data_IF_731727680367
#
_entry.id   IF_731727680367
#
_cell.length_a   1.000
_cell.length_b   1.000
_cell.length_c   1.000
_cell.angle_alpha   90.00
_cell.angle_beta   90.00
_cell.angle_gamma   90.00
#
_symmetry.space_group_name_H-M   'P 1'
#
loop_
_entity.id
_entity.type
_entity.pdbx_description
1 polymer ?
#
# COMPACT_ATOMS: atom_id res chain seq x y z
N UNK A 1 5.01 -21.92 -5.27
CA UNK A 1 5.65 -22.12 -6.37
C UNK A 1 6.03 -23.06 -7.10
N UNK A 2 6.21 -23.93 -8.13
CA UNK A 2 6.59 -25.17 -7.91
C UNK A 2 8.06 -25.57 -8.16
N UNK A 3 8.29 -24.65 -8.26
CA UNK A 3 10.19 -24.70 -8.75
C UNK A 3 10.40 -23.13 -7.95
N UNK A 4 11.65 -23.31 -7.36
CA UNK A 4 12.42 -21.81 -7.30
C UNK A 4 12.57 -21.04 -8.49
N UNK A 5 12.97 -19.46 -8.00
CA UNK A 5 12.72 -18.71 -8.81
C UNK A 5 14.48 -18.85 -9.65
N UNK A 6 14.20 -19.01 -10.93
CA UNK A 6 15.55 -18.84 -11.48
C UNK A 6 16.63 -17.70 -11.26
N UNK A 7 17.93 -17.32 -11.67
CA UNK A 7 18.68 -16.46 -10.77
C UNK A 7 18.47 -15.01 -11.05
N UNK A 8 18.12 -14.90 -12.55
CA UNK A 8 17.63 -13.46 -13.23
C UNK A 8 16.06 -12.97 -12.69
N UNK A 9 15.24 -13.31 -11.84
CA UNK A 9 13.94 -13.44 -11.55
C UNK A 9 14.28 -13.29 -10.13
N UNK A 10 15.23 -13.46 -9.13
CA UNK A 10 15.69 -12.86 -7.89
C UNK A 10 15.52 -11.77 -7.63
N UNK A 11 14.92 -10.82 -6.74
CA UNK A 11 14.08 -9.79 -6.61
C UNK A 11 13.50 -8.88 -7.60
N UNK A 12 12.99 -9.74 -8.15
CA UNK A 12 12.14 -9.13 -9.22
C UNK A 12 10.55 -9.87 -9.36
N UNK A 13 10.21 -10.73 -8.33
CA UNK A 13 8.75 -11.56 -8.14
C UNK A 13 8.68 -10.67 -6.98
N UNK A 14 7.62 -10.58 -6.82
CA UNK A 14 7.17 -10.39 -5.58
C UNK A 14 5.75 -9.81 -5.32
N UNK A 15 5.10 -9.63 -4.13
CA UNK A 15 3.53 -9.21 -4.40
C UNK A 15 3.34 -8.04 -3.51
N UNK A 16 2.94 -7.12 -4.53
CA UNK A 16 2.37 -6.00 -3.50
C UNK A 16 1.16 -5.89 -3.33
N UNK A 17 0.98 -5.05 -2.30
CA UNK A 17 0.06 -3.87 -1.92
C UNK A 17 -0.68 -2.68 -1.96
N UNK A 18 -1.26 -2.54 -2.68
CA UNK A 18 -1.46 -0.69 -3.02
C UNK A 18 -2.55 -0.16 -1.93
N UNK A 19 -1.56 0.68 -1.90
CA UNK A 19 -2.65 1.82 -0.76
C UNK A 19 -2.91 3.27 -1.08
N UNK A 20 -3.96 3.64 -1.52
CA UNK A 20 -4.97 4.52 -2.25
C UNK A 20 -4.36 5.69 -1.64
N UNK A 21 -3.64 7.16 -2.05
CA UNK A 21 -2.80 7.64 -1.18
C UNK A 21 -4.10 9.00 -0.98
N UNK A 22 -4.48 9.58 -1.24
CA UNK A 22 -5.43 10.13 -0.82
C UNK A 22 -6.25 10.14 0.65
N UNK A 23 -6.27 8.83 1.34
CA UNK A 23 -6.80 8.86 2.53
C UNK A 23 -5.46 8.40 3.22
N UNK A 24 -4.33 9.00 3.10
CA UNK A 24 -3.51 8.42 4.10
C UNK A 24 -2.20 9.67 3.85
N UNK A 25 -2.58 11.03 2.95
CA UNK A 25 -1.74 11.95 2.76
C UNK A 25 -1.50 12.57 4.19
N UNK A 26 0.07 12.77 4.57
CA UNK A 26 0.39 13.22 6.09
C UNK A 26 -0.05 12.64 7.36
N UNK A 27 -0.56 11.55 7.44
CA UNK A 27 -0.89 10.16 8.64
C UNK A 27 0.54 9.47 8.38
N UNK A 28 1.09 9.33 9.96
CA UNK A 28 1.85 8.43 10.05
C UNK A 28 2.02 6.79 9.74
N UNK A 29 3.39 6.35 9.67
CA UNK A 29 2.98 5.17 9.47
C UNK A 29 4.42 4.55 10.51
N UNK A 30 4.38 3.25 11.07
CA UNK A 30 5.48 2.42 11.61
C UNK A 30 6.14 1.57 11.17
N UNK A 31 7.30 1.21 10.93
CA UNK A 31 8.18 -0.02 9.90
C UNK A 31 9.32 -0.50 11.48
N UNK A 32 8.59 -1.90 12.04
CA UNK A 32 9.32 -2.08 13.13
C UNK A 32 9.65 -0.82 14.05
N UNK A 33 11.42 0.10 13.63
CA UNK A 33 11.59 0.70 14.68
C UNK A 33 11.60 2.27 13.92
N UNK A 34 11.57 1.63 12.58
CA UNK A 34 11.34 3.06 11.93
C UNK A 34 10.30 3.91 12.33
N UNK A 35 9.89 4.97 12.04
CA UNK A 35 8.56 5.97 11.77
C UNK A 35 8.92 6.95 10.93
N UNK A 36 7.77 7.68 9.92
CA UNK A 36 7.73 8.45 9.05
C UNK A 36 5.98 8.57 8.75
N UNK A 37 6.21 9.83 7.70
CA UNK A 37 4.82 10.29 7.54
C UNK A 37 4.59 9.71 6.08
N UNK A 38 3.35 9.59 5.62
CA UNK A 38 3.08 9.14 4.43
C UNK A 38 3.27 10.91 3.32
N UNK A 39 4.13 10.75 2.69
CA UNK A 39 4.56 12.75 2.14
C UNK A 39 2.94 12.43 1.12
N UNK A 40 2.80 13.62 1.21
CA UNK A 40 1.92 14.66 0.07
C UNK A 40 2.72 14.76 -1.20
N UNK A 41 3.55 15.04 -1.23
CA UNK A 41 4.11 15.52 -2.31
C UNK A 41 5.22 14.36 -2.58
N UNK A 42 5.64 13.93 -3.67
CA UNK A 42 6.36 12.52 -4.25
C UNK A 42 7.85 12.83 -3.86
N UNK A 43 8.30 12.43 -3.20
CA UNK A 43 10.52 12.86 -3.27
C UNK A 43 10.92 12.27 -4.08
N UNK A 44 10.67 12.19 -5.14
CA UNK A 44 11.39 11.58 -6.18
C UNK A 44 11.35 11.99 -7.63
N UNK A 45 11.90 12.00 -8.89
CA UNK A 45 12.34 10.41 -9.15
C UNK A 45 14.32 11.43 -8.55
N UNK A 46 14.95 10.64 -7.55
CA UNK A 46 16.59 10.94 -7.13
C UNK A 46 17.20 10.54 -8.55
N UNK A 47 17.92 10.97 -9.26
CA UNK A 47 18.88 10.64 -10.39
C UNK A 47 20.01 10.92 -10.01
N UNK A 48 20.63 9.99 -10.38
CA UNK A 48 22.38 9.69 -9.97
C UNK A 48 23.23 10.90 -10.97
N UNK A 49 24.48 11.23 -10.69
CA UNK A 49 25.03 11.76 -11.53
C UNK A 49 25.49 11.11 -13.41
N UNK A 50 24.66 10.02 -13.32
CA UNK A 50 25.04 9.54 -14.86
C UNK A 50 23.54 9.12 -15.61
N UNK A 51 22.39 10.14 -15.08
CA UNK A 51 21.41 10.29 -15.25
C UNK A 51 20.02 8.66 -14.58
N UNK A 52 20.54 8.45 -14.03
CA UNK A 52 19.74 6.96 -13.75
C UNK A 52 18.83 6.82 -12.42
N UNK A 53 17.71 7.10 -13.00
CA UNK A 53 16.66 7.49 -11.59
C UNK A 53 17.09 5.97 -10.29
N UNK A 54 17.23 6.43 -9.48
CA UNK A 54 17.74 5.90 -7.92
C UNK A 54 15.89 6.13 -7.53
N UNK A 55 15.46 4.95 -6.86
CA UNK A 55 14.48 4.78 -6.54
C UNK A 55 14.98 3.72 -5.31
N UNK A 56 14.02 4.43 -3.89
CA UNK A 56 14.81 3.31 -2.56
C UNK A 56 13.30 3.77 -1.52
N UNK A 57 12.83 2.45 -1.10
CA UNK A 57 12.19 2.17 -0.29
C UNK A 57 12.09 3.34 1.17
N UNK A 58 10.92 4.18 1.47
CA UNK A 58 10.73 4.92 2.98
C UNK A 58 10.84 4.12 3.91
N UNK A 59 10.61 2.87 3.77
CA UNK A 59 11.30 2.08 5.05
C UNK A 59 11.57 0.16 4.50
N UNK A 60 12.07 -0.62 5.36
CA UNK A 60 11.67 -1.50 5.38
C UNK A 60 11.81 -2.38 6.74
N UNK A 61 11.25 -3.21 6.50
CA UNK A 61 10.96 -3.99 8.12
C UNK A 61 10.29 -5.55 8.49
N UNK A 62 9.82 -5.61 9.23
CA UNK A 62 8.82 -6.91 9.30
C UNK A 62 7.27 -6.63 9.63
N UNK A 63 7.15 -5.31 10.64
CA UNK A 63 5.60 -5.04 10.92
C UNK A 63 5.48 -3.62 10.35
N UNK A 64 4.33 -3.69 9.71
CA UNK A 64 3.91 -2.11 9.08
C UNK A 64 2.70 -1.78 9.90
N UNK A 65 2.55 -0.97 10.87
CA UNK A 65 1.09 -0.23 10.96
C UNK A 65 1.19 0.93 10.45
N UNK A 66 0.47 0.83 9.70
CA UNK A 66 -0.23 2.15 8.64
C UNK A 66 -1.28 2.94 9.45
N UNK A 67 -1.32 4.42 9.77
CA UNK A 67 -2.06 5.24 10.64
C UNK A 67 -2.16 4.78 11.84
N UNK A 68 -1.07 5.15 12.57
CA UNK A 68 -1.67 4.24 13.93
C UNK A 68 -2.49 5.41 14.46
N UNK A 69 -2.69 6.83 14.16
CA UNK A 69 -3.46 7.88 14.79
C UNK A 69 -5.30 7.48 14.12
N UNK A 70 -4.95 6.82 13.26
CA UNK A 70 -6.14 7.43 12.32
C UNK A 70 -7.28 5.93 12.63
N UNK A 71 -8.28 6.13 13.47
CA UNK A 71 -8.75 4.29 13.93
C UNK A 71 -9.46 4.11 12.25
N UNK A 72 -10.26 5.07 11.54
CA UNK A 72 -10.53 3.96 10.29
C UNK A 72 -10.04 3.75 9.02
N UNK A 73 -8.36 4.53 9.66
CA UNK A 73 -7.61 3.99 8.41
C UNK A 73 -6.13 2.99 9.23
N UNK A 74 -6.47 2.48 10.57
CA UNK A 74 -5.12 1.84 11.27
C UNK A 74 -5.61 0.17 10.27
N UNK A 75 -4.46 -0.13 10.24
CA UNK A 75 -3.88 -1.31 9.94
C UNK A 75 -2.63 -2.21 10.27
N UNK A 76 -2.46 -3.26 10.66
CA UNK A 76 -1.39 -3.68 10.69
C UNK A 76 -1.23 -4.65 9.54
N UNK A 77 0.15 -4.85 8.75
CA UNK A 77 0.67 -5.29 7.97
C UNK A 77 2.04 -6.56 8.53
N UNK A 78 2.44 -7.20 8.69
CA UNK A 78 3.28 -8.41 9.28
C UNK A 78 3.62 -9.56 8.39
N UNK A 79 4.79 -9.32 7.87
CA UNK A 79 5.43 -10.54 7.11
C UNK A 79 5.91 -11.55 7.67
N UNK A 80 5.52 -12.85 7.52
CA UNK A 80 6.53 -13.92 8.57
C UNK A 80 7.47 -14.84 7.47
N UNK A 81 7.84 -14.16 6.18
CA UNK A 81 8.45 -14.74 5.63
C UNK A 81 9.71 -13.52 5.57
N UNK A 82 9.77 -13.19 4.09
CA UNK A 82 10.44 -11.79 4.04
C UNK A 82 10.63 -10.84 4.85
N UNK A 83 11.00 -9.86 4.35
CA UNK A 83 11.16 -8.12 4.74
C UNK A 83 9.78 -7.59 3.75
N UNK A 84 9.28 -6.48 4.36
CA UNK A 84 8.26 -5.59 4.05
C UNK A 84 9.29 -4.45 3.73
N UNK A 85 8.56 -3.45 2.24
CA UNK A 85 9.44 -2.52 1.63
C UNK A 85 8.32 -1.48 1.66
N UNK A 86 7.72 -0.48 2.64
CA UNK A 86 7.17 0.32 1.99
C UNK A 86 7.72 1.53 0.87
N UNK A 87 6.94 1.97 -0.01
CA UNK A 87 7.72 2.53 -1.05
C UNK A 87 6.40 3.48 -1.31
N UNK A 88 7.08 4.92 -1.77
CA UNK A 88 6.10 6.09 -2.42
C UNK A 88 6.44 5.32 -4.20
N UNK A 89 4.81 4.78 -4.29
CA UNK A 89 5.23 4.37 -5.91
C UNK A 89 5.11 6.01 -6.71
N UNK A 90 4.69 6.80 -6.61
CA UNK A 90 5.08 7.87 -7.18
C UNK A 90 6.08 8.15 -7.92
N UNK A 91 7.20 7.80 -6.65
CA UNK A 91 8.89 7.94 -7.47
C UNK A 91 9.35 7.36 -8.55
N UNK A 92 8.29 5.89 -8.73
CA UNK A 92 8.76 4.98 -9.46
C UNK A 92 7.78 4.94 -10.78
N UNK A 93 7.22 6.30 -11.35
CA UNK A 93 6.65 5.85 -12.97
C UNK A 93 5.41 5.39 -12.56
N UNK A 94 4.47 6.06 -13.23
CA UNK A 94 2.83 5.61 -13.37
C UNK A 94 2.16 5.32 -12.11
N UNK A 95 2.68 4.97 -11.02
CA UNK A 95 1.82 4.36 -9.84
C UNK A 95 1.57 5.32 -9.20
N UNK A 96 0.67 6.09 -8.88
CA UNK A 96 -0.08 7.03 -8.08
C UNK A 96 -0.42 6.41 -6.35
N UNK A 97 0.00 5.46 -5.86
CA UNK A 97 -0.13 4.84 -4.78
C UNK A 97 0.82 4.48 -3.96
N UNK A 98 1.02 3.96 -2.61
CA UNK A 98 2.09 3.72 -1.80
C UNK A 98 1.61 2.42 -1.79
N UNK A 99 2.92 1.55 -1.67
CA UNK A 99 2.97 0.03 -2.24
C UNK A 99 3.61 -0.66 -0.36
N UNK A 100 3.55 -1.31 -0.76
CA UNK A 100 3.87 -2.51 0.41
C UNK A 100 4.22 -3.55 -0.13
N UNK A 101 5.58 -4.12 -0.17
CA UNK A 101 6.25 -5.00 -1.48
C UNK A 101 6.78 -5.85 -0.23
N UNK A 102 6.30 -7.18 -0.83
CA UNK A 102 7.47 -8.36 -0.54
C UNK A 102 8.26 -9.13 -1.60
N UNK A 103 9.20 -9.69 -1.63
CA UNK A 103 10.35 -9.78 -2.40
C UNK A 103 10.00 -11.40 -2.69
N UNK A 104 9.62 -12.33 -3.11
CA UNK A 104 10.19 -13.85 -3.08
C UNK A 104 11.27 -14.61 -2.82
N UNK A 105 11.81 -14.76 -2.08
CA UNK A 105 12.92 -15.57 -1.38
C UNK A 105 13.58 -16.33 -2.73
N UNK A 106 14.90 -16.55 -3.29
CA UNK A 106 15.29 -17.65 -4.00
C UNK A 106 14.86 -19.04 -4.27
N UNK A 107 14.87 -19.01 -2.85
CA UNK A 107 15.30 -20.82 -2.45
C UNK A 107 13.46 -21.30 -1.97
N UNK A 108 12.84 -20.48 -2.10
CA UNK A 108 10.89 -20.94 -1.55
C UNK A 108 10.29 -21.10 -2.86
N UNK A 109 9.39 -22.21 -2.68
CA UNK A 109 8.74 -22.90 -3.45
C UNK A 109 7.27 -22.72 -2.48
N UNK A 110 7.53 -22.74 -1.21
CA UNK A 110 6.28 -23.37 -0.53
C UNK A 110 6.43 -22.13 0.86
N UNK A 111 4.85 -21.35 0.97
CA UNK A 111 5.17 -20.25 1.77
C UNK A 111 5.63 -18.97 1.76
N UNK A 112 6.08 -18.93 0.22
CA UNK A 112 7.33 -18.09 -0.48
C UNK A 112 6.90 -16.62 -0.03
N UNK A 113 5.38 -15.83 -0.06
CA UNK A 113 5.16 -14.73 0.73
C UNK A 113 4.44 -15.39 1.72
N UNK A 114 4.15 -14.97 3.01
CA UNK A 114 3.05 -14.95 3.80
C UNK A 114 2.94 -13.94 4.85
N UNK A 115 1.58 -13.07 4.80
CA UNK A 115 1.52 -11.82 5.70
C UNK A 115 0.01 -11.82 6.28
N UNK A 116 0.38 -11.47 7.39
CA UNK A 116 -1.14 -11.10 8.27
C UNK A 116 -1.34 -9.91 8.18
N UNK A 117 -2.42 -9.24 7.88
CA UNK A 117 -3.61 -8.30 7.77
C UNK A 117 -3.95 -7.82 8.92
N UNK A 118 -4.32 -7.10 9.45
CA UNK A 118 -4.94 -6.85 10.71
C UNK A 118 -5.46 -5.20 10.50
N UNK A 119 -6.88 -5.35 9.93
CA UNK A 119 -7.34 -3.96 9.61
C UNK A 119 -8.06 -3.46 11.31
N UNK A 120 -7.89 -2.54 11.58
CA UNK A 120 -8.81 -2.41 13.02
C UNK A 120 -10.03 -1.74 12.67
N UNK A 121 -10.58 -2.53 13.56
CA UNK A 121 -12.34 -2.78 13.98
C UNK A 121 -12.55 -2.03 14.95
N UNK A 122 -13.56 -0.91 14.32
CA UNK A 122 -14.28 0.28 15.04
C UNK A 122 -15.69 -0.57 15.67
N UNK A 123 -15.65 -0.98 17.17
CA UNK A 123 -16.66 -1.56 17.66
C UNK A 123 -18.33 -0.58 17.12
N UNK A 124 -19.57 -1.50 16.99
CA UNK A 124 -20.34 -0.51 16.84
C UNK A 124 -20.71 0.62 15.34
N UNK A 125 -19.12 0.61 14.67
CA UNK A 125 -19.40 1.37 13.78
C UNK A 125 -20.24 1.04 12.83
N UNK A 126 -21.23 2.02 12.13
CA UNK A 126 -22.06 1.87 11.36
C UNK A 126 -21.56 2.79 9.98
N UNK A 127 -21.60 2.37 8.53
CA UNK A 127 -21.51 3.05 7.36
C UNK A 127 -22.42 4.50 7.58
N UNK A 128 -21.87 5.10 7.64
CA UNK A 128 -22.81 6.74 7.57
C UNK A 128 -23.46 6.99 6.60
N UNK A 129 -25.16 7.35 5.92
CA UNK A 129 -25.86 7.11 4.72
C UNK A 129 -25.02 8.19 3.73
N UNK A 130 -24.67 7.67 2.59
CA UNK A 130 -24.29 8.64 1.36
C UNK A 130 -25.50 8.54 0.79
N UNK A 131 -26.02 10.05 0.37
CA UNK A 131 -26.89 9.77 -0.65
C UNK A 131 -25.92 10.41 -2.04
N UNK A 132 -26.34 9.26 -3.07
CA UNK A 132 -25.68 9.67 -4.11
C UNK A 132 -26.53 10.20 -5.28
N UNK A 133 -25.87 11.19 -6.47
CA UNK A 133 -26.61 11.87 -7.16
C UNK A 133 -26.20 11.60 -8.23
N UNK A 134 -26.89 11.47 -9.28
CA UNK A 134 -25.67 11.68 -10.41
C UNK A 134 -25.96 13.13 -11.23
N UNK A 135 -24.59 13.11 -11.40
CA UNK A 135 -23.85 14.49 -11.87
C UNK A 135 -24.50 14.88 -13.40
N UNK A 136 -25.17 14.00 -13.89
CA UNK A 136 -25.24 14.07 -15.40
C UNK A 136 -27.43 14.78 -15.03
N UNK A 137 -27.75 14.41 -14.03
CA UNK A 137 -29.20 14.65 -13.57
C UNK A 137 -30.00 13.48 -14.11
N UNK A 138 -30.95 13.57 -13.81
CA UNK A 138 -32.28 12.15 -13.48
C UNK A 138 -33.23 12.54 -15.00
N UNK A 139 -33.55 11.65 -15.91
CA UNK A 139 -34.84 11.70 -16.79
C UNK A 139 -35.82 12.32 -15.89
N UNK A 140 -36.99 13.36 -16.38
CA UNK A 140 -37.95 13.66 -16.17
C UNK A 140 -39.05 12.62 -15.37
N UNK A 141 -39.25 11.47 -16.22
CA UNK A 141 -40.40 10.53 -15.76
C UNK A 141 -38.90 9.16 -15.40
N UNK A 142 -37.86 9.42 -14.72
CA UNK A 142 -37.33 8.23 -14.15
C UNK A 142 -37.45 8.17 -12.69
N UNK A 143 -37.97 6.54 -12.51
CA UNK A 143 -38.74 6.87 -10.99
C UNK A 143 -36.59 7.26 -9.72
N UNK A 144 -37.31 7.86 -8.92
CA UNK A 144 -36.14 8.31 -7.80
C UNK A 144 -36.67 7.59 -6.69
N UNK A 145 -35.65 7.11 -6.55
CA UNK A 145 -35.50 6.07 -5.44
C UNK A 145 -34.21 6.81 -4.25
N UNK A 146 -35.07 6.66 -2.94
CA UNK A 146 -33.68 7.00 -1.80
C UNK A 146 -33.64 5.69 -0.88
N UNK A 147 -32.59 4.98 -1.09
CA UNK A 147 -32.48 3.71 -0.31
C UNK A 147 -31.47 4.21 1.65
#
# INVERSE_FOLDING_TARGET
LEKPLPAEWVGKVGFNMEIFPGEFFGKSWLLDEQAGIFPQQPNGPLVNPHGEFLTAPLATGKKLIVAPDADKQRMTIESKTGALELWDGRANHNNGWYIVRGVVPADKTTAALEWVVTPHVIKNWVYEPVIQVSQLGYGAQQPKKVV
#
